data_IF_170267135521
#
_entry.id   IF_170267135521
#
_cell.length_a   1.000
_cell.length_b   1.000
_cell.length_c   1.000
_cell.angle_alpha   90.00
_cell.angle_beta   90.00
_cell.angle_gamma   90.00
#
_symmetry.space_group_name_H-M   'P 1'
#
loop_
_entity.id
_entity.type
_entity.pdbx_description
1 polymer ?
#
# COMPACT_ATOMS: atom_id res chain seq x y z
N UNK A 1 1.73 -20.27 -5.67
CA UNK A 1 0.98 -19.64 -4.66
C UNK A 1 0.98 -18.81 -3.31
N UNK A 2 2.38 -19.15 -2.32
CA UNK A 2 2.91 -18.07 -1.50
C UNK A 2 3.36 -16.78 -1.98
N UNK A 3 3.90 -16.89 -3.10
CA UNK A 3 4.05 -15.08 -3.62
C UNK A 3 2.94 -14.49 -3.95
N UNK A 4 1.70 -14.82 -4.23
CA UNK A 4 0.29 -14.44 -4.88
C UNK A 4 0.06 -14.04 -3.75
N UNK A 5 -0.40 -14.97 -2.66
CA UNK A 5 -0.59 -14.35 -1.82
C UNK A 5 -0.19 -13.51 -1.05
N UNK A 6 1.16 -12.90 -1.20
CA UNK A 6 2.02 -11.94 -0.24
C UNK A 6 1.56 -10.83 -0.97
N UNK A 7 2.03 -10.94 -2.68
CA UNK A 7 1.46 -9.96 -3.32
C UNK A 7 0.04 -9.51 -3.42
N UNK A 8 -0.81 -10.13 -3.30
CA UNK A 8 -2.34 -10.05 -2.61
C UNK A 8 -2.37 -8.83 -1.45
N UNK A 9 -1.32 -9.43 -0.19
CA UNK A 9 -1.50 -8.60 0.76
C UNK A 9 -0.72 -7.24 0.90
N UNK A 10 0.63 -6.89 0.17
CA UNK A 10 0.41 -6.37 -0.13
C UNK A 10 -0.56 -5.07 -0.77
N UNK A 11 -0.91 -5.49 -1.70
CA UNK A 11 -2.18 -4.77 -2.75
C UNK A 11 -3.16 -4.25 -1.35
N UNK A 12 -3.58 -4.96 -0.45
CA UNK A 12 -4.40 -4.64 -0.02
C UNK A 12 -4.25 -3.60 1.29
N UNK A 13 -3.01 -3.84 1.85
CA UNK A 13 -2.55 -2.80 2.60
C UNK A 13 -2.39 -1.36 2.18
N UNK A 14 -2.31 -1.27 0.78
CA UNK A 14 -1.54 -0.04 0.33
C UNK A 14 -3.18 0.75 -0.07
N UNK A 15 -4.53 0.02 -0.87
CA UNK A 15 -5.81 -0.16 -0.72
C UNK A 15 -6.46 0.81 0.40
N UNK A 16 -5.78 -0.06 1.85
CA UNK A 16 -6.66 0.33 2.80
C UNK A 16 -5.75 1.73 3.46
N UNK A 17 -4.57 2.09 2.98
CA UNK A 17 -4.36 3.02 3.48
C UNK A 17 -4.42 4.52 2.66
N UNK A 18 -5.00 3.86 1.51
CA UNK A 18 -5.79 4.97 0.47
C UNK A 18 -7.04 5.20 1.58
N UNK A 19 -7.73 4.85 1.82
CA UNK A 19 -9.18 4.60 2.16
C UNK A 19 -9.08 5.54 3.72
N UNK A 20 -8.03 5.70 4.15
CA UNK A 20 -7.64 6.81 5.15
C UNK A 20 -7.15 8.08 5.02
N UNK A 21 -6.72 8.04 3.99
CA UNK A 21 -6.40 9.68 3.38
C UNK A 21 -7.44 10.24 3.81
N UNK A 22 -8.75 10.36 3.45
CA UNK A 22 -9.95 11.41 3.57
C UNK A 22 -9.91 11.98 4.82
N UNK A 23 -9.78 10.78 5.51
CA UNK A 23 -9.64 10.69 7.13
C UNK A 23 -9.08 11.73 8.10
N UNK A 24 -7.44 11.63 7.32
CA UNK A 24 -6.50 12.23 7.88
C UNK A 24 -6.54 13.72 7.49
N UNK A 25 -6.83 14.04 5.89
CA UNK A 25 -7.08 15.33 5.36
C UNK A 25 -8.33 15.81 5.94
N UNK A 26 -9.45 15.44 6.69
CA UNK A 26 -10.57 15.99 7.28
C UNK A 26 -9.92 16.47 9.00
N UNK A 27 -9.11 15.88 9.18
CA UNK A 27 -8.93 16.26 10.53
C UNK A 27 -7.82 17.22 10.59
N UNK A 28 -7.14 18.13 9.63
CA UNK A 28 -5.73 18.43 9.23
C UNK A 28 -4.78 17.70 9.90
N UNK A 29 -4.65 16.37 9.57
CA UNK A 29 -3.59 15.19 10.36
C UNK A 29 -2.12 15.66 9.37
N UNK A 30 -1.86 16.22 9.11
CA UNK A 30 -0.12 16.40 8.64
C UNK A 30 0.50 14.70 8.20
N UNK A 31 1.11 14.70 9.52
CA UNK A 31 2.07 13.60 9.75
C UNK A 31 1.46 12.06 9.59
N UNK A 32 0.08 11.89 9.87
CA UNK A 32 -0.48 11.14 9.52
C UNK A 32 -0.59 10.35 7.84
N UNK A 33 -0.80 11.78 6.99
CA UNK A 33 -1.35 11.71 5.92
C UNK A 33 0.51 12.02 4.92
N UNK A 34 1.49 11.75 5.87
CA UNK A 34 2.84 11.38 5.53
C UNK A 34 3.13 10.67 5.37
N UNK A 35 3.00 9.66 6.67
CA UNK A 35 2.86 8.35 6.99
C UNK A 35 2.04 7.35 6.49
N UNK A 36 1.02 7.51 5.98
CA UNK A 36 0.18 7.09 4.56
C UNK A 36 0.95 7.24 3.66
N UNK A 37 1.28 7.78 3.17
CA UNK A 37 2.11 8.04 1.56
C UNK A 37 3.49 7.33 1.57
N UNK A 38 4.08 7.45 2.81
CA UNK A 38 5.21 6.23 2.49
C UNK A 38 5.14 5.07 2.40
N UNK A 39 4.15 4.54 3.54
CA UNK A 39 3.04 2.93 3.69
C UNK A 39 2.73 2.59 2.29
N UNK A 40 2.16 3.52 1.60
CA UNK A 40 1.53 3.03 0.30
C UNK A 40 2.63 3.49 -0.69
N UNK A 41 3.40 3.64 -0.85
CA UNK A 41 4.93 3.62 -1.82
C UNK A 41 5.91 2.37 -1.77
N UNK A 42 6.15 1.97 0.14
CA UNK A 42 6.84 0.64 -0.11
C UNK A 42 5.58 -0.34 -0.49
N UNK A 43 4.58 -0.44 0.72
CA UNK A 43 3.68 -1.83 -0.45
C UNK A 43 3.22 -1.69 -1.80
N UNK A 44 3.79 -0.71 -2.97
CA UNK A 44 3.51 -0.88 -4.68
C UNK A 44 4.60 -1.29 -5.12
N UNK A 45 5.78 -0.85 -4.22
CA UNK A 45 6.76 -1.26 -5.05
C UNK A 45 6.94 -2.63 -4.49
N UNK A 46 6.63 -2.86 -3.20
CA UNK A 46 6.65 -4.69 -3.16
C UNK A 46 6.07 -5.75 -3.65
N UNK A 47 4.77 -5.13 -4.03
CA UNK A 47 3.47 -5.87 -5.02
C UNK A 47 4.05 -5.78 -6.31
N UNK A 48 4.41 -4.79 -6.75
CA UNK A 48 5.12 -4.85 -7.87
C UNK A 48 6.19 -5.71 -8.61
N UNK A 49 7.51 -5.35 -7.65
CA UNK A 49 8.13 -6.66 -7.52
C UNK A 49 8.02 -7.92 -7.45
N UNK A 50 6.95 -8.53 -6.72
CA UNK A 50 6.72 -9.89 -6.13
C UNK A 50 5.53 -10.41 -7.95
N UNK A 51 4.99 -9.13 -8.49
CA UNK A 51 4.39 -9.41 -9.71
C UNK A 51 5.02 -9.83 -10.60
N UNK A 52 5.98 -9.01 -10.63
CA UNK A 52 7.15 -9.77 -12.15
C UNK A 52 7.86 -11.12 -11.54
N UNK A 53 8.06 -11.65 -10.34
CA UNK A 53 8.16 -12.52 -9.91
C UNK A 53 6.87 -13.50 -10.51
N UNK A 54 6.02 -13.17 -10.40
CA UNK A 54 5.07 -14.05 -11.35
C UNK A 54 4.45 -14.47 -12.82
N UNK A 55 5.34 -13.05 -13.31
CA UNK A 55 5.35 -13.25 -14.66
C UNK A 55 6.03 -13.92 -15.53
N UNK A 56 5.51 -15.45 -15.42
CA UNK A 56 6.16 -16.58 -16.98
C UNK A 56 5.03 -16.52 -17.38
#
# INVERSE_FOLDING_TARGET
EMVRILKEGHEAVARTARQIFPAAEKASDEPTADLLTQRITVHEQTAWMLRSLLEE
#
